data_IF_097213224941
#
_entry.id   IF_097213224941
#
_cell.length_a   1.000
_cell.length_b   1.000
_cell.length_c   1.000
_cell.angle_alpha   90.00
_cell.angle_beta   90.00
_cell.angle_gamma   90.00
#
_symmetry.space_group_name_H-M   'P 1'
#
loop_
_entity.id
_entity.type
_entity.pdbx_description
1 polymer ?
#
# COMPACT_ATOMS: atom_id res chain seq x y z
N UNK A 1 0.73 8.48 -32.15
CA UNK A 1 -0.39 8.39 -30.61
C UNK A 1 0.19 8.62 -29.91
N UNK A 2 -1.18 9.26 -29.40
CA UNK A 2 -0.95 10.38 -27.97
C UNK A 2 -0.77 9.32 -26.74
N UNK A 3 0.47 10.38 -26.33
CA UNK A 3 1.06 9.61 -25.03
C UNK A 3 -0.21 9.38 -23.82
N UNK A 4 0.12 8.34 -23.43
CA UNK A 4 -0.44 7.91 -21.91
C UNK A 4 0.65 8.99 -20.58
N UNK A 5 0.01 9.05 -19.95
CA UNK A 5 0.72 9.80 -18.51
C UNK A 5 0.65 8.62 -17.73
N UNK A 6 2.27 8.48 -16.81
CA UNK A 6 2.09 7.34 -15.90
C UNK A 6 1.95 7.68 -15.03
N UNK A 7 1.00 7.74 -14.02
CA UNK A 7 0.54 8.05 -12.92
C UNK A 7 0.80 7.12 -11.40
N UNK A 8 1.67 7.70 -10.86
CA UNK A 8 2.19 6.73 -9.51
C UNK A 8 1.09 6.91 -8.32
N UNK A 9 0.69 5.96 -7.87
CA UNK A 9 -0.35 6.19 -6.41
C UNK A 9 0.06 5.25 -5.62
N UNK A 10 0.80 5.91 -4.58
CA UNK A 10 1.45 5.63 -3.20
C UNK A 10 0.12 5.54 -2.44
N UNK A 11 0.04 4.12 -1.47
CA UNK A 11 -0.45 3.88 -0.32
C UNK A 11 -1.16 2.50 -0.27
N UNK A 12 -2.20 2.04 0.60
CA UNK A 12 -3.29 0.73 0.92
C UNK A 12 -3.92 0.72 1.15
N UNK A 13 -4.56 -0.47 2.01
CA UNK A 13 -5.93 -0.23 2.57
C UNK A 13 -6.95 -0.51 1.48
N UNK A 14 -7.94 0.54 1.88
CA UNK A 14 -9.09 0.56 0.98
C UNK A 14 -9.44 1.87 0.28
N UNK A 15 -8.19 2.88 0.64
CA UNK A 15 -8.04 4.02 0.01
C UNK A 15 -7.44 4.39 -1.31
N UNK A 16 -6.22 3.19 -1.63
CA UNK A 16 -5.49 3.76 -3.13
C UNK A 16 -6.52 2.51 -3.72
N UNK A 17 -7.37 1.32 -3.73
CA UNK A 17 -8.15 0.84 -4.52
C UNK A 17 -9.04 1.84 -5.19
N UNK A 18 -9.92 2.31 -4.31
CA UNK A 18 -11.14 3.04 -4.52
C UNK A 18 -10.32 4.36 -5.72
N UNK A 19 -9.50 4.87 -5.30
CA UNK A 19 -8.74 5.60 -5.82
C UNK A 19 -8.55 5.28 -7.58
N UNK A 20 -7.81 4.05 -7.53
CA UNK A 20 -7.16 3.28 -8.66
C UNK A 20 -8.60 3.09 -9.49
N UNK A 21 -10.30 2.67 -8.90
CA UNK A 21 -10.70 2.63 -9.20
C UNK A 21 -11.78 3.57 -10.29
N UNK A 22 -11.60 4.15 -9.38
CA UNK A 22 -11.93 5.76 -10.12
C UNK A 22 -11.34 6.09 -11.65
N UNK A 23 -9.68 5.84 -11.00
CA UNK A 23 -9.17 6.72 -12.55
C UNK A 23 -8.49 5.66 -13.80
N UNK A 24 -8.73 4.30 -13.29
CA UNK A 24 -8.83 3.49 -14.42
C UNK A 24 -9.53 3.68 -15.87
N UNK A 25 -10.74 4.26 -15.49
CA UNK A 25 -11.62 4.57 -16.68
C UNK A 25 -11.25 5.95 -17.73
N UNK A 26 -10.15 6.68 -17.20
CA UNK A 26 -9.85 7.60 -18.33
C UNK A 26 -8.96 6.99 -19.00
N UNK A 27 -9.10 7.01 -20.03
CA UNK A 27 -8.06 6.26 -20.92
C UNK A 27 -6.31 6.88 -21.26
N UNK A 28 -6.49 8.03 -21.34
CA UNK A 28 -5.26 8.83 -20.99
C UNK A 28 -4.10 8.56 -19.72
N UNK A 29 -4.80 7.79 -18.86
CA UNK A 29 -3.78 7.72 -17.86
C UNK A 29 -3.67 6.03 -17.72
N UNK A 30 -1.90 6.17 -17.69
CA UNK A 30 -1.57 4.51 -17.55
C UNK A 30 -1.26 4.65 -15.73
N UNK A 31 -1.89 3.82 -15.19
CA UNK A 31 -1.90 3.98 -13.35
C UNK A 31 -0.73 2.66 -12.85
N UNK A 32 -0.06 3.50 -12.26
CA UNK A 32 0.30 2.29 -11.16
C UNK A 32 0.55 2.94 -9.92
N UNK A 33 0.13 1.18 -8.78
CA UNK A 33 -0.37 1.44 -7.82
C UNK A 33 1.16 0.69 -7.32
N UNK A 34 1.52 2.03 -6.29
CA UNK A 34 2.96 1.54 -5.32
C UNK A 34 2.76 1.15 -3.91
N UNK A 35 2.39 -0.02 -3.47
CA UNK A 35 1.39 -0.44 -2.53
C UNK A 35 2.17 -1.18 -1.18
N UNK A 36 1.93 -0.59 0.02
CA UNK A 36 2.53 -0.98 1.01
C UNK A 36 2.59 -2.33 1.55
N UNK A 37 3.44 -2.46 1.66
CA UNK A 37 3.81 -3.81 2.28
C UNK A 37 4.10 -4.39 3.63
N UNK A 38 3.31 -3.53 4.68
CA UNK A 38 3.67 -3.90 5.90
C UNK A 38 2.54 -4.37 6.62
N UNK A 39 1.29 -4.63 6.21
CA UNK A 39 -0.02 -5.46 6.58
C UNK A 39 0.50 -6.42 7.79
N UNK A 40 0.38 -6.28 8.62
CA UNK A 40 -0.41 -7.45 9.74
C UNK A 40 -1.23 -7.81 10.18
N UNK A 41 -2.32 -7.56 9.72
CA UNK A 41 -3.53 -7.75 10.41
C UNK A 41 -4.68 -9.07 9.49
N UNK A 42 -5.60 -9.85 9.68
CA UNK A 42 -6.15 -10.50 9.29
C UNK A 42 -5.53 -11.61 8.45
N UNK A 43 -6.63 -11.91 7.01
CA UNK A 43 -5.97 -13.09 6.57
C UNK A 43 -4.14 -12.59 6.01
N UNK A 44 -4.25 -11.53 5.33
CA UNK A 44 -2.48 -11.04 5.28
C UNK A 44 -1.63 -11.42 6.04
N UNK A 45 -1.69 -10.82 7.56
CA UNK A 45 -0.96 -11.01 8.56
C UNK A 45 -0.40 -12.58 9.02
N UNK A 46 -1.45 -13.16 9.05
CA UNK A 46 -1.49 -14.89 9.08
C UNK A 46 -0.57 -15.45 8.22
N UNK A 47 -0.48 -15.16 7.11
CA UNK A 47 -0.35 -15.82 5.45
C UNK A 47 1.19 -15.50 5.80
N UNK A 48 1.51 -14.46 6.38
CA UNK A 48 2.93 -14.09 6.57
C UNK A 48 3.60 -14.67 7.25
N UNK A 49 2.76 -14.92 8.91
CA UNK A 49 3.63 -15.26 9.60
C UNK A 49 3.59 -16.77 9.59
N UNK A 50 2.58 -17.80 8.79
CA UNK A 50 2.70 -19.26 9.12
C UNK A 50 3.29 -19.27 7.70
N UNK A 51 3.42 -18.85 6.54
CA UNK A 51 4.29 -19.21 5.60
C UNK A 51 5.49 -18.60 5.23
N UNK A 52 5.66 -17.80 5.62
CA UNK A 52 6.49 -16.62 5.78
C UNK A 52 6.34 -16.08 4.46
N UNK A 53 5.33 -15.97 3.63
CA UNK A 53 5.26 -14.69 2.42
C UNK A 53 5.15 -13.60 2.92
N UNK A 54 5.14 -12.72 1.84
CA UNK A 54 4.47 -11.12 1.79
C UNK A 54 3.46 -10.97 2.15
N UNK A 55 2.49 -10.02 2.74
CA UNK A 55 1.05 -9.87 3.10
C UNK A 55 0.48 -9.66 1.73
N UNK A 56 -0.02 -10.58 0.81
CA UNK A 56 -0.79 -10.50 -0.13
C UNK A 56 -1.69 -9.53 -0.06
N UNK A 57 -2.50 -8.56 0.65
CA UNK A 57 -3.88 -8.54 1.05
C UNK A 57 -4.32 -6.96 -0.17
N UNK A 58 -3.20 -5.91 0.40
CA UNK A 58 -3.37 -4.69 -0.26
C UNK A 58 -2.64 -4.62 -1.68
N UNK A 59 -1.73 -5.88 -2.57
CA UNK A 59 -1.10 -6.21 -3.71
C UNK A 59 -2.90 -6.58 -4.42
N UNK A 60 -3.15 -7.60 -3.62
CA UNK A 60 -4.53 -8.29 -4.55
C UNK A 60 -5.95 -7.15 -4.10
N UNK A 61 -6.05 -6.19 -3.82
CA UNK A 61 -6.90 -5.08 -3.76
C UNK A 61 -6.96 -4.00 -4.65
N UNK A 62 -5.70 -3.79 -5.27
CA UNK A 62 -5.07 -2.82 -5.95
C UNK A 62 -5.06 -3.47 -7.29
N UNK A 63 -4.80 -4.59 -7.16
CA UNK A 63 -5.28 -5.77 -8.45
C UNK A 63 -6.27 -5.57 -9.02
N UNK A 64 -7.62 -6.30 -8.31
CA UNK A 64 -9.03 -6.64 -8.81
C UNK A 64 -9.30 -5.26 -8.87
N UNK A 65 -8.47 -3.69 -8.38
CA UNK A 65 -9.36 -2.45 -8.48
C UNK A 65 -9.08 -1.74 -9.98
N UNK A 66 -7.79 -2.29 -10.29
CA UNK A 66 -7.22 -2.22 -11.66
C UNK A 66 -7.66 -3.62 -12.83
N UNK A 67 -8.45 -4.49 -12.13
CA UNK A 67 -8.96 -5.39 -13.07
C UNK A 67 -10.10 -5.24 -14.10
N UNK A 68 -10.01 -5.93 -15.18
CA UNK A 68 -10.58 -5.61 -16.46
C UNK A 68 -12.45 -5.93 -16.08
N UNK A 69 -12.98 -6.80 -15.29
CA UNK A 69 -14.10 -7.33 -14.86
C UNK A 69 -13.39 -7.69 -13.38
N UNK A 70 -13.47 -5.68 -13.08
CA UNK A 70 -13.73 -5.84 -11.39
C UNK A 70 -14.70 -6.82 -10.61
N UNK A 71 -16.04 -6.67 -11.08
CA UNK A 71 -16.74 -7.05 -9.90
C UNK A 71 -16.70 -8.85 -9.91
N UNK A 72 -16.62 -9.23 -10.90
CA UNK A 72 -16.46 -11.27 -10.93
C UNK A 72 -14.96 -11.36 -10.29
N UNK A 73 -14.09 -10.40 -10.65
CA UNK A 73 -12.96 -10.93 -9.87
C UNK A 73 -13.30 -10.61 -8.18
N UNK A 74 -13.78 -9.68 -7.74
CA UNK A 74 -14.12 -9.45 -6.26
C UNK A 74 -14.59 -10.43 -5.92
N UNK A 75 -15.98 -10.77 -6.62
CA UNK A 75 -16.72 -11.84 -6.03
C UNK A 75 -15.93 -13.04 -5.81
N UNK A 76 -14.90 -14.06 -6.65
CA UNK A 76 -14.42 -15.24 -6.44
C UNK A 76 -13.03 -15.07 -5.65
N UNK A 77 -12.57 -13.77 -5.91
CA UNK A 77 -11.03 -13.67 -4.91
C UNK A 77 -10.69 -12.86 -3.70
N UNK A 78 -12.09 -12.26 -2.89
CA UNK A 78 -12.33 -12.05 -1.47
C UNK A 78 -13.39 -13.02 -1.10
N UNK A 79 -13.89 -14.34 -2.16
CA UNK A 79 -14.66 -14.97 -1.48
C UNK A 79 -13.80 -15.47 0.14
N UNK A 80 -14.31 -15.84 0.97
CA UNK A 80 -13.78 -16.33 2.29
C UNK A 80 -14.06 -18.05 2.18
N UNK A 81 -12.70 -18.64 2.45
CA UNK A 81 -12.88 -20.21 3.18
C UNK A 81 -14.08 -19.88 4.69
N UNK A 82 -14.53 -21.00 4.77
CA UNK A 82 -15.66 -21.27 5.81
C UNK A 82 -14.58 -21.72 6.96
N UNK A 83 -14.50 -21.22 7.90
CA UNK A 83 -13.54 -21.72 9.12
C UNK A 83 -14.77 -22.94 9.41
N UNK A 84 -13.95 -23.64 9.80
CA UNK A 84 -14.32 -25.20 9.31
C UNK A 84 -13.46 -25.75 10.67
N UNK A 85 -14.46 -27.08 11.80
CA UNK A 85 -13.57 -27.44 13.34
C UNK A 85 -12.40 -28.23 12.45
N UNK A 86 -12.16 -28.61 11.42
CA UNK A 86 -11.42 -29.81 11.21
C UNK A 86 -10.33 -28.96 10.31
N UNK A 87 -10.29 -27.43 9.77
CA UNK A 87 -9.55 -26.99 8.74
C UNK A 87 -9.35 -25.71 8.99
N UNK A 88 -9.23 -25.50 10.32
CA UNK A 88 -9.02 -24.09 10.81
C UNK A 88 -7.47 -23.47 10.32
N UNK A 89 -6.59 -23.70 9.99
CA UNK A 89 -5.42 -23.34 9.15
C UNK A 89 -5.79 -22.37 8.16
N UNK A 90 -6.82 -23.15 6.90
CA UNK A 90 -7.68 -22.53 5.61
C UNK A 90 -8.67 -21.51 6.00
N UNK A 91 -9.43 -21.13 7.05
CA UNK A 91 -10.40 -20.60 7.56
C UNK A 91 -10.35 -19.38 7.64
N UNK A 92 -10.93 -18.18 7.17
CA UNK A 92 -11.08 -16.79 6.85
C UNK A 92 -9.68 -16.41 5.97
N UNK A 93 -9.52 -17.26 5.32
CA UNK A 93 -8.51 -16.46 4.05
C UNK A 93 -8.95 -16.36 2.77
N UNK A 94 -9.00 -15.44 1.87
CA UNK A 94 -9.36 -15.22 0.90
C UNK A 94 -8.87 -16.18 -0.28
N UNK A 95 -9.72 -16.52 -1.23
CA UNK A 95 -9.07 -17.69 -2.44
C UNK A 95 -8.07 -16.34 -2.89
N UNK A 96 -7.70 -15.23 -2.76
CA UNK A 96 -6.89 -14.37 -3.70
C UNK A 96 -6.09 -14.32 -3.21
N UNK A 97 -5.84 -14.06 -1.79
CA UNK A 97 -4.82 -14.50 -1.14
C UNK A 97 -3.96 -15.74 -0.83
N UNK A 98 -4.93 -16.67 -0.90
CA UNK A 98 -4.08 -17.85 -1.44
C UNK A 98 -3.59 -17.96 -2.68
N UNK A 99 -3.89 -17.84 -3.79
CA UNK A 99 -3.71 -17.85 -5.52
C UNK A 99 -2.48 -16.96 -5.12
N UNK A 100 -1.92 -15.94 -4.50
CA UNK A 100 -1.20 -15.08 -4.48
C UNK A 100 0.02 -15.36 -3.85
N UNK A 101 -0.19 -16.21 -2.55
CA UNK A 101 1.25 -16.88 -1.73
C UNK A 101 1.44 -17.90 -2.48
N UNK A 102 0.55 -19.03 -3.33
CA UNK A 102 1.06 -20.30 -3.81
C UNK A 102 1.70 -19.80 -4.97
N UNK A 103 1.47 -18.78 -5.68
CA UNK A 103 1.97 -18.33 -7.04
C UNK A 103 3.42 -17.55 -6.23
N UNK A 104 3.84 -16.93 -5.31
CA UNK A 104 5.03 -16.27 -4.93
C UNK A 104 5.81 -17.89 -4.72
N UNK A 105 5.56 -18.74 -4.00
CA UNK A 105 5.76 -19.95 -3.53
C UNK A 105 6.31 -20.62 -4.30
N UNK A 106 5.97 -21.07 -6.10
CA UNK A 106 5.82 -21.28 -7.27
C UNK A 106 7.03 -20.51 -8.07
N UNK A 107 7.05 -19.14 -8.17
CA UNK A 107 7.89 -18.57 -8.91
C UNK A 107 9.08 -18.41 -8.31
N UNK A 108 8.93 -18.40 -6.91
CA UNK A 108 10.57 -18.05 -6.03
C UNK A 108 10.29 -16.08 -6.16
N UNK A 109 9.41 -15.41 -6.63
CA UNK A 109 9.57 -13.95 -6.27
C UNK A 109 8.06 -13.56 -6.90
N UNK A 110 8.19 -12.96 -5.83
CA UNK A 110 6.40 -12.20 -5.81
C UNK A 110 6.64 -10.95 -6.57
N UNK A 111 7.34 -10.53 -6.98
CA UNK A 111 7.38 -9.82 -8.63
C UNK A 111 6.16 -10.43 -9.63
N UNK A 112 7.51 -11.13 -9.75
CA UNK A 112 6.42 -12.12 -10.83
C UNK A 112 5.33 -12.65 -10.79
N UNK A 113 4.73 -13.36 -8.98
CA UNK A 113 3.72 -13.72 -8.78
C UNK A 113 2.14 -12.34 -9.02
N UNK A 114 3.02 -11.07 -8.38
CA UNK A 114 1.85 -9.77 -8.99
C UNK A 114 1.89 -9.54 -10.13
N UNK A 115 2.73 -9.76 -11.31
CA UNK A 115 3.10 -9.78 -12.65
C UNK A 115 1.63 -10.79 -13.23
N UNK A 116 2.07 -12.20 -13.23
CA UNK A 116 1.07 -13.14 -13.25
C UNK A 116 -0.35 -13.02 -12.65
N UNK A 117 -0.73 -12.62 -11.46
CA UNK A 117 -2.00 -11.91 -10.85
C UNK A 117 -3.01 -11.11 -12.16
N UNK A 118 -1.67 -9.58 -12.27
CA UNK A 118 -2.03 -8.95 -13.01
C UNK A 118 -1.96 -9.42 -14.24
N UNK A 119 -1.82 -10.15 -14.87
CA UNK A 119 -1.87 -10.95 -16.27
C UNK A 119 -3.49 -11.44 -16.41
N UNK A 120 -3.67 -12.16 -15.55
CA UNK A 120 -4.48 -12.79 -15.28
C UNK A 120 -5.88 -12.23 -15.10
N UNK A 121 -5.95 -11.24 -14.31
CA UNK A 121 -7.05 -10.27 -14.13
C UNK A 121 -7.31 -8.82 -15.46
N UNK A 122 -6.54 -9.17 -16.30
CA UNK A 122 -6.40 -8.38 -17.70
C UNK A 122 -6.23 -7.23 -17.00
N UNK A 123 -5.31 -6.33 -16.05
CA UNK A 123 -5.28 -5.12 -15.04
C UNK A 123 -5.18 -3.70 -16.44
N UNK A 124 -6.10 -3.03 -16.25
CA UNK A 124 -5.60 -1.72 -16.95
C UNK A 124 -4.77 -1.03 -15.86
N UNK A 125 -3.32 -1.05 -16.11
CA UNK A 125 -2.08 -0.67 -14.99
C UNK A 125 -1.49 -1.45 -14.68
N UNK A 126 -0.88 -1.44 -13.49
CA UNK A 126 0.50 -2.21 -13.00
C UNK A 126 0.25 -1.96 -11.10
N UNK A 127 0.71 -2.86 -11.03
CA UNK A 127 0.82 -3.14 -8.82
C UNK A 127 2.87 -3.44 -8.76
N UNK A 128 2.91 -2.29 -7.77
CA UNK A 128 3.95 -2.48 -7.53
C UNK A 128 4.24 -2.93 -5.94
N UNK A 129 4.59 -3.59 -5.45
CA UNK A 129 5.13 -3.65 -3.78
C UNK A 129 6.43 -3.06 -3.64
N UNK A 130 6.08 -1.77 -2.92
CA UNK A 130 6.93 -0.83 -2.70
C UNK A 130 8.52 -1.73 -2.11
N UNK A 131 8.63 -2.43 -1.50
CA UNK A 131 9.82 -3.66 -1.07
C UNK A 131 9.58 -5.29 -1.06
N UNK A 132 10.26 -6.00 -1.50
CA UNK A 132 9.93 -7.23 -1.58
C UNK A 132 10.48 -8.39 0.16
N UNK A 133 11.47 -7.02 1.15
CA UNK A 133 11.92 -7.83 2.05
C UNK A 133 10.77 -6.95 3.05
N UNK A 134 11.08 -8.12 4.28
CA UNK A 134 10.06 -7.96 5.55
C UNK A 134 10.36 -7.02 6.52
N UNK A 135 9.40 -6.18 6.81
CA UNK A 135 9.73 -5.08 7.58
C UNK A 135 8.08 -5.02 8.53
N UNK A 136 8.49 -4.59 9.68
CA UNK A 136 6.99 -4.22 10.72
C UNK A 136 7.58 -2.33 10.69
N UNK A 137 6.20 -2.17 10.96
CA UNK A 137 6.23 -0.40 11.13
C UNK A 137 6.45 -0.63 12.62
N UNK A 138 7.15 0.78 13.14
CA UNK A 138 7.18 1.09 14.47
C UNK A 138 6.83 2.18 14.52
N UNK A 139 6.35 2.55 15.75
CA UNK A 139 6.01 4.14 16.13
C UNK A 139 6.56 4.47 17.50
N UNK A 140 7.27 5.76 17.72
CA UNK A 140 7.37 6.03 19.06
C UNK A 140 6.35 8.15 19.35
N UNK A 141 5.62 7.15 20.29
CA UNK A 141 4.36 8.60 20.85
C UNK A 141 5.27 9.63 21.55
N UNK A 142 4.56 10.51 21.86
CA UNK A 142 4.95 12.15 22.29
C UNK A 142 5.37 11.39 24.10
N UNK A 143 4.25 10.27 24.50
CA UNK A 143 4.66 10.12 26.36
C UNK A 143 5.58 8.95 26.24
N UNK A 144 6.57 8.62 25.28
CA UNK A 144 7.57 7.91 25.40
C UNK A 144 7.42 6.40 25.27
N UNK A 145 5.74 6.10 24.74
CA UNK A 145 5.89 4.61 24.39
C UNK A 145 6.21 4.36 23.00
N UNK A 146 6.64 3.13 22.91
CA UNK A 146 6.81 2.72 21.66
C UNK A 146 6.25 1.06 20.68
N UNK A 147 5.59 1.46 19.87
CA UNK A 147 4.49 -0.06 19.17
C UNK A 147 5.36 -0.39 18.01
N UNK A 148 4.72 -1.65 17.66
CA UNK A 148 5.69 -1.81 16.58
C UNK A 148 4.01 -3.15 16.04
N UNK A 149 3.67 -3.17 14.36
CA UNK A 149 2.99 -3.70 13.70
C UNK A 149 1.81 -2.42 14.05
N UNK A 150 1.18 -2.78 12.23
CA UNK A 150 0.39 -1.90 11.58
C UNK A 150 -0.75 -1.84 12.80
N UNK A 151 -1.69 -2.82 13.31
CA UNK A 151 -2.77 -3.20 13.93
C UNK A 151 -2.37 -2.52 15.37
N UNK A 152 -1.36 -2.31 15.78
CA UNK A 152 -1.14 -1.76 16.96
C UNK A 152 -1.08 -0.46 16.77
N UNK A 153 -0.27 -0.25 15.69
CA UNK A 153 0.09 1.74 15.74
C UNK A 153 -1.88 2.25 15.46
N UNK A 154 -2.71 1.03 14.72
CA UNK A 154 -3.94 1.93 14.76
C UNK A 154 -4.53 2.03 15.94
N UNK A 155 -4.52 0.98 16.74
CA UNK A 155 -4.57 0.98 18.07
C UNK A 155 -4.51 1.55 19.29
N UNK A 156 -3.15 2.32 18.84
CA UNK A 156 -2.35 3.66 20.21
C UNK A 156 -3.38 4.49 19.41
N UNK A 157 -3.41 5.13 18.11
CA UNK A 157 -3.91 6.17 17.54
C UNK A 157 -5.19 6.21 18.46
N UNK A 158 -5.98 4.94 18.24
CA UNK A 158 -7.77 4.89 18.42
C UNK A 158 -7.92 5.60 19.66
N UNK A 159 -6.95 5.33 20.71
CA UNK A 159 -6.50 5.27 22.21
C UNK A 159 -6.38 7.21 22.01
N UNK A 160 -5.80 7.61 21.15
CA UNK A 160 -5.54 9.29 21.52
C UNK A 160 -4.17 9.37 21.43
N UNK A 161 -3.24 8.50 21.70
CA UNK A 161 -1.73 8.47 21.44
C UNK A 161 -1.23 9.10 20.32
N UNK A 162 -0.41 10.11 20.55
CA UNK A 162 -0.03 10.73 18.97
C UNK A 162 1.06 10.31 18.69
N UNK A 163 1.75 10.39 17.40
CA UNK A 163 2.63 9.78 16.86
C UNK A 163 3.93 11.07 16.64
N UNK A 164 4.84 10.82 17.27
CA UNK A 164 6.18 11.81 17.28
C UNK A 164 7.17 11.04 16.03
N UNK A 165 7.01 9.98 15.78
CA UNK A 165 8.14 9.55 15.00
C UNK A 165 7.75 8.12 14.76
N UNK A 166 7.49 7.84 13.19
CA UNK A 166 7.53 6.91 12.35
C UNK A 166 8.98 6.16 11.73
N UNK A 167 8.97 4.55 11.67
CA UNK A 167 10.23 3.80 10.91
C UNK A 167 9.80 2.38 10.85
N UNK A 168 10.44 2.44 9.83
CA UNK A 168 10.25 0.84 9.19
C UNK A 168 11.66 0.04 9.83
N UNK A 169 11.44 -1.49 11.10
CA UNK A 169 12.33 -2.22 11.38
C UNK A 169 12.07 -4.00 10.97
N UNK A 170 13.00 -4.34 10.18
CA UNK A 170 14.53 -3.81 9.76
C UNK A 170 14.29 -2.68 8.93
N UNK A 171 15.05 -1.59 8.87
CA UNK A 171 15.47 -0.73 7.88
C UNK A 171 15.39 -2.06 6.12
N UNK A 172 14.56 -1.37 5.49
CA UNK A 172 14.32 -2.23 4.38
C UNK A 172 14.28 -1.70 3.08
N UNK A 173 14.77 -1.57 1.59
CA UNK A 173 14.92 -0.98 0.38
C UNK A 173 13.86 -1.42 -0.52
N UNK A 174 13.76 -0.54 -1.33
CA UNK A 174 12.96 -0.38 -2.38
C UNK A 174 13.74 -1.84 -3.57
N UNK A 175 12.97 -2.26 -4.22
CA UNK A 175 13.09 -3.03 -5.38
C UNK A 175 13.59 -2.38 -6.64
N UNK A 176 14.98 -2.60 -6.99
CA UNK A 176 15.03 -2.00 -7.97
C UNK A 176 14.57 -1.57 -9.53
N UNK A 177 13.67 -2.75 -9.80
CA UNK A 177 12.39 -2.80 -11.02
C UNK A 177 11.62 -1.49 -10.66
N UNK A 178 11.30 -1.59 -9.12
CA UNK A 178 10.08 -0.57 -8.73
C UNK A 178 10.89 1.01 -8.88
N UNK A 179 11.95 1.12 -8.57
CA UNK A 179 12.44 2.32 -8.42
C UNK A 179 12.64 3.19 -9.86
N UNK A 180 12.82 1.75 -10.50
CA UNK A 180 13.00 2.40 -12.24
C UNK A 180 11.82 3.08 -12.69
N UNK A 181 10.45 2.42 -12.10
CA UNK A 181 9.32 2.28 -12.44
C UNK A 181 9.08 3.89 -12.00
N UNK A 182 9.41 4.04 -10.92
CA UNK A 182 8.40 5.59 -9.66
C UNK A 182 9.67 6.28 -10.99
N UNK A 183 11.14 6.10 -11.20
CA UNK A 183 11.68 7.50 -12.01
C UNK A 183 10.48 7.93 -13.46
N UNK A 184 9.82 7.09 -13.82
CA UNK A 184 9.13 7.64 -15.17
C UNK A 184 7.68 7.47 -14.95
N UNK A 185 7.36 8.01 -14.13
CA UNK A 185 6.18 8.86 -13.65
C UNK A 185 5.85 10.51 -13.98
N UNK A 186 4.97 10.39 -14.62
CA UNK A 186 4.80 12.09 -14.95
C UNK A 186 4.30 12.75 -13.65
N UNK A 187 3.28 12.12 -12.58
CA UNK A 187 2.73 12.68 -11.59
C UNK A 187 2.77 11.69 -10.79
N UNK A 188 2.65 11.90 -9.42
CA UNK A 188 2.43 11.26 -8.01
C UNK A 188 1.66 11.92 -7.47
N UNK A 189 0.40 10.57 -7.01
CA UNK A 189 -0.29 10.81 -5.98
C UNK A 189 -0.51 9.94 -4.63
N UNK A 190 0.03 10.91 -3.52
CA UNK A 190 -0.45 9.75 -2.23
C UNK A 190 -1.33 10.27 -1.23
N UNK A 191 -2.03 8.88 -1.46
CA UNK A 191 -3.61 8.84 -0.77
C UNK A 191 -4.45 8.47 -1.19
N UNK A 192 -5.73 8.58 -0.81
CA UNK A 192 -5.87 8.73 0.22
C UNK A 192 -5.42 7.31 1.08
N UNK A 193 -5.68 7.35 2.21
CA UNK A 193 -5.64 6.22 3.31
C UNK A 193 -5.36 6.40 4.67
N UNK A 194 -5.42 5.53 5.36
CA UNK A 194 -4.64 5.62 6.55
C UNK A 194 -3.29 6.49 6.82
N UNK A 195 -2.93 7.73 7.55
CA UNK A 195 -2.08 8.33 7.05
C UNK A 195 -0.74 7.64 7.88
N UNK A 196 -0.38 6.98 8.74
CA UNK A 196 0.72 6.14 9.33
C UNK A 196 0.72 4.92 8.89
N UNK A 197 -0.33 4.47 9.00
CA UNK A 197 0.06 2.62 8.79
C UNK A 197 -0.22 2.36 6.91
N UNK A 198 -0.52 3.29 6.13
CA UNK A 198 -0.86 3.34 4.58
C UNK A 198 -0.27 3.88 4.09
N UNK A 199 -0.11 5.22 4.13
CA UNK A 199 0.34 6.40 3.59
C UNK A 199 2.16 6.70 3.66
N UNK A 200 2.24 6.71 5.38
CA UNK A 200 3.67 6.82 5.16
C UNK A 200 4.59 5.46 5.21
N UNK A 201 4.14 4.48 5.75
CA UNK A 201 5.27 3.06 5.41
C UNK A 201 5.92 3.56 3.96
N UNK A 202 5.20 3.16 3.12
CA UNK A 202 5.86 3.08 1.56
C UNK A 202 6.85 4.37 1.34
N UNK A 203 6.69 5.34 1.88
CA UNK A 203 7.52 6.37 1.23
C UNK A 203 8.96 6.51 2.63
N UNK A 204 8.57 5.69 3.29
CA UNK A 204 10.06 5.23 4.66
C UNK A 204 10.75 4.25 3.76
N UNK A 205 10.38 3.34 2.72
CA UNK A 205 11.09 2.78 2.31
C UNK A 205 12.26 3.00 1.51
N UNK A 206 14.01 2.82 2.20
CA UNK A 206 15.03 3.34 1.41
C UNK A 206 15.09 3.34 0.22
N UNK A 207 15.42 4.22 -0.76
CA UNK A 207 15.54 4.75 -2.25
C UNK A 207 13.99 4.71 -2.44
N UNK A 208 13.09 5.22 -2.16
CA UNK A 208 11.83 5.40 -2.08
C UNK A 208 11.97 7.34 -2.63
N UNK A 209 12.84 7.97 -1.79
CA UNK A 209 13.11 9.26 -1.90
C UNK A 209 13.99 9.51 -3.04
N UNK A 210 14.72 8.87 -3.31
CA UNK A 210 15.80 8.69 -4.50
C UNK A 210 15.33 9.24 -5.67
N UNK A 211 14.20 7.88 -5.63
CA UNK A 211 13.50 7.80 -7.22
C UNK A 211 12.38 8.70 -7.06
N UNK A 212 11.99 9.43 -6.39
CA UNK A 212 11.01 10.42 -5.94
C UNK A 212 11.44 11.47 -6.56
N UNK A 213 13.18 11.97 -6.16
CA UNK A 213 13.56 13.16 -6.86
C UNK A 213 13.85 12.89 -8.21
N UNK A 214 13.77 11.96 -8.59
CA UNK A 214 13.52 12.25 -10.12
C UNK A 214 12.48 11.92 -10.73
N UNK A 215 11.62 12.57 -9.91
CA UNK A 215 9.95 12.36 -11.12
C UNK A 215 9.80 14.14 -10.80
N UNK A 216 9.96 14.28 -12.35
CA UNK A 216 9.92 15.89 -12.60
C UNK A 216 8.15 16.36 -12.54
N UNK A 217 7.49 15.51 -12.49
CA UNK A 217 6.12 16.19 -12.24
C UNK A 217 5.55 16.34 -11.05
N UNK A 218 4.12 16.96 -10.96
CA UNK A 218 3.74 17.02 -9.49
C UNK A 218 3.62 15.93 -8.55
N UNK A 219 3.45 15.81 -7.22
CA UNK A 219 3.35 15.26 -6.17
C UNK A 219 2.82 15.50 -5.22
N UNK A 220 1.21 14.87 -5.59
CA UNK A 220 0.02 14.97 -5.31
C UNK A 220 -0.75 14.44 -3.83
N UNK A 221 -1.07 15.15 -2.79
CA UNK A 221 -1.50 14.51 -1.81
C UNK A 221 -3.01 14.65 -1.52
N UNK A 222 -3.87 13.43 -1.47
CA UNK A 222 -5.31 13.80 -1.00
C UNK A 222 -5.46 13.09 0.04
N UNK A 223 -5.77 14.11 1.12
CA UNK A 223 -5.97 13.86 2.87
C UNK A 223 -7.50 13.51 2.72
N UNK A 224 -7.15 12.70 3.97
CA UNK A 224 -9.08 11.83 4.54
C UNK A 224 -9.53 13.24 4.91
N UNK A 225 -10.80 12.92 4.30
CA UNK A 225 -11.75 14.05 4.84
C UNK A 225 -12.21 14.05 6.42
N UNK A 226 -11.91 12.55 7.18
CA UNK A 226 -12.20 12.42 8.40
C UNK A 226 -10.94 12.46 9.21
N UNK A 227 -10.99 12.23 10.51
CA UNK A 227 -9.78 11.96 11.24
C UNK A 227 -9.42 11.27 11.73
N UNK A 228 -8.88 10.21 11.56
CA UNK A 228 -8.00 8.66 11.50
C UNK A 228 -8.38 8.92 13.17
N UNK A 229 -9.29 8.60 14.00
CA UNK A 229 -9.13 8.26 15.33
C UNK A 229 -8.76 9.75 16.26
N UNK A 230 -8.53 9.56 17.94
CA UNK A 230 -8.58 10.39 18.97
C UNK A 230 -6.38 10.77 18.95
N UNK A 231 -5.96 10.12 18.40
CA UNK A 231 -4.47 10.30 18.02
C UNK A 231 -4.13 11.65 17.15
N UNK A 232 -4.68 11.62 16.02
CA UNK A 232 -5.04 12.66 15.42
C UNK A 232 -5.79 13.93 15.37
N UNK A 233 -6.34 13.93 16.09
CA UNK A 233 -7.12 15.14 16.88
C UNK A 233 -5.95 16.13 16.95
N UNK A 234 -6.52 17.49 15.89
CA UNK A 234 -5.53 18.47 15.93
C UNK A 234 -4.77 18.51 14.82
N UNK A 235 -4.25 17.27 14.39
CA UNK A 235 -3.78 16.79 12.68
C UNK A 235 -4.25 17.40 11.42
N UNK A 236 -3.43 18.47 10.81
CA UNK A 236 -4.21 18.96 9.77
C UNK A 236 -3.64 18.64 8.39
N UNK A 237 -4.00 18.51 7.33
CA UNK A 237 -3.82 18.34 6.31
C UNK A 237 -2.08 18.90 5.67
N UNK A 238 -2.00 20.18 6.32
CA UNK A 238 -0.81 20.68 6.44
C UNK A 238 0.47 19.97 6.85
N UNK A 239 0.03 19.36 8.40
CA UNK A 239 0.85 18.45 9.01
C UNK A 239 1.26 16.92 8.50
N UNK A 240 0.25 16.69 8.13
CA UNK A 240 0.81 15.37 6.91
C UNK A 240 1.67 15.95 5.96
N UNK A 241 1.33 16.66 4.42
CA UNK A 241 1.77 17.19 3.65
C UNK A 241 3.47 17.85 4.33
N UNK A 242 3.98 18.00 5.62
CA UNK A 242 5.17 18.63 6.32
C UNK A 242 5.74 17.22 6.45
N UNK A 243 5.19 16.09 7.31
CA UNK A 243 5.23 14.63 7.39
C UNK A 243 6.08 13.94 5.85
N UNK A 244 5.09 13.77 5.15
CA UNK A 244 5.57 13.48 3.91
C UNK A 244 6.73 13.99 2.95
N UNK A 245 6.62 15.45 3.19
CA UNK A 245 8.09 16.48 2.45
C UNK A 245 9.47 15.86 2.75
N UNK A 246 8.79 15.56 4.62
CA UNK A 246 10.65 15.48 5.12
C UNK A 246 10.66 13.88 4.82
N UNK A 247 9.74 13.09 4.89
CA UNK A 247 10.17 12.05 4.33
C UNK A 247 10.51 11.73 2.81
N UNK A 248 10.03 12.16 1.66
CA UNK A 248 10.48 12.04 0.55
C UNK A 248 11.35 13.31 -0.10
N UNK A 249 11.33 14.39 0.88
CA UNK A 249 12.51 15.07 0.71
C UNK A 249 12.66 16.37 -0.42
N UNK A 250 10.96 16.21 -0.85
CA UNK A 250 10.72 17.56 -1.95
C UNK A 250 9.36 17.92 -0.76
N UNK A 251 9.04 19.28 -1.14
CA UNK A 251 7.43 19.77 -0.88
C UNK A 251 6.55 18.61 -2.08
N UNK A 252 5.09 18.45 -1.52
CA UNK A 252 3.97 18.37 -1.63
C UNK A 252 3.67 19.17 -2.48
N UNK A 253 3.12 19.27 -3.93
CA UNK A 253 2.84 20.14 -4.90
C UNK A 253 1.41 21.03 -4.68
N UNK A 254 0.39 19.93 -4.43
CA UNK A 254 -1.13 20.03 -4.22
C UNK A 254 -1.23 19.00 -3.16
N UNK A 255 -1.87 19.88 -2.33
CA UNK A 255 -2.98 19.21 -1.31
C UNK A 255 -4.59 19.17 -2.17
N UNK A 256 -4.98 17.81 -1.55
CA UNK A 256 -6.68 17.75 -2.13
C UNK A 256 -7.05 17.46 -0.62
N UNK A 257 -7.87 18.26 -0.14
CA UNK A 257 -8.35 18.43 1.52
C UNK A 257 -10.30 18.54 1.45
#
# INVERSE_FOLDING_TARGET
QLRQFNIGCFGGGTGLPSLLGGLKINPWLHLHAVVTMFDSGGSSGQLRDELGVLPPGDVLKCALALARNEGEARRVLLARLPTLEHHARLGGHTGGNLLLSMMEQYSGDFLAAVDGLRGLLGCRGRVWPVTIERASICAEYHDGSLTRGEVEVDAEQSRGHQVKRLWLEPDVSIHPTVADAIRKFDAVIIGPGSFFTSLMPPVLVRGVKEALADVRGPIIFIANLLTEGRGMSGFTAGDAARWLANAIGRPVDVIIA
#
